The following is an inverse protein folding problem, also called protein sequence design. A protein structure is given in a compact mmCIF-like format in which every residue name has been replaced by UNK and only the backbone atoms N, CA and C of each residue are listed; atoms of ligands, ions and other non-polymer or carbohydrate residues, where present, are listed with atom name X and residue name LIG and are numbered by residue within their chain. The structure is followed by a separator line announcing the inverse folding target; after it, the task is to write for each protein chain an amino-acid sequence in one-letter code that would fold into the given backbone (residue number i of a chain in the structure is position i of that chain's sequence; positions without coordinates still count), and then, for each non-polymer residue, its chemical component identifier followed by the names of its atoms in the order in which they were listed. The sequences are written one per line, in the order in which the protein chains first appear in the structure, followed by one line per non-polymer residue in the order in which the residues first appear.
data_IF_703134533616
#
_entry.id   IF_703134533616
#
_cell.length_a   1.000
_cell.length_b   1.000
_cell.length_c   1.000
_cell.angle_alpha   90.00
_cell.angle_beta   90.00
_cell.angle_gamma   90.00
#
_symmetry.space_group_name_H-M   'P 1'
#
loop_
_entity.id
_entity.type
_entity.pdbx_description
1 polymer ?
#
# COMPACT_ATOMS: atom_id res chain seq x y z
N UNK A 1 7.69 5.32 -7.97
CA UNK A 1 6.39 4.79 -8.45
C UNK A 1 5.92 5.99 -8.73
N UNK A 2 5.90 6.79 -9.96
CA UNK A 2 5.24 8.14 -10.11
C UNK A 2 3.61 8.45 -9.18
N UNK A 3 3.48 8.09 -8.09
CA UNK A 3 2.30 8.32 -7.10
C UNK A 3 1.27 9.30 -7.93
N UNK A 4 1.55 10.64 -8.28
CA UNK A 4 0.58 11.37 -8.75
C UNK A 4 0.27 11.61 -10.05
N UNK A 5 0.63 9.87 -10.74
CA UNK A 5 -0.04 9.67 -11.93
C UNK A 5 -0.77 8.56 -11.40
N UNK A 6 -1.33 8.16 -10.77
CA UNK A 6 -2.51 7.84 -10.30
C UNK A 6 -3.71 8.20 -10.33
N UNK A 7 -4.63 8.06 -10.44
CA UNK A 7 -5.57 8.96 -10.24
C UNK A 7 -6.66 8.63 -9.36
N UNK A 8 -7.33 9.07 -8.05
CA UNK A 8 -8.20 8.79 -7.58
C UNK A 8 -9.05 7.36 -7.55
N UNK A 9 -9.26 7.63 -8.55
CA UNK A 9 -10.89 6.48 -8.96
C UNK A 9 -11.56 6.93 -10.35
N UNK A 10 -11.92 6.20 -10.86
CA UNK A 10 -12.96 6.46 -12.00
C UNK A 10 -14.28 6.83 -11.79
N UNK A 11 -15.18 6.81 -10.43
CA UNK A 11 -15.93 7.90 -9.93
C UNK A 11 -15.84 7.51 -8.88
N UNK A 12 -15.09 8.22 -7.66
CA UNK A 12 -15.15 8.46 -6.17
C UNK A 12 -16.67 8.90 -5.64
N UNK A 13 -16.99 8.24 -4.39
CA UNK A 13 -16.47 7.34 -3.65
C UNK A 13 -16.66 5.96 -4.28
N UNK A 14 -17.61 6.24 -5.51
CA UNK A 14 -18.02 4.53 -5.61
C UNK A 14 -17.05 3.69 -6.52
N UNK A 15 -16.24 4.13 -6.85
CA UNK A 15 -15.12 3.12 -7.90
C UNK A 15 -13.65 4.43 -7.70
N UNK A 16 -12.85 3.50 -6.85
CA UNK A 16 -11.75 3.82 -6.32
C UNK A 16 -10.28 3.56 -6.61
N UNK A 17 -8.83 3.64 -6.95
CA UNK A 17 -8.13 3.17 -6.81
C UNK A 17 -7.52 2.85 -5.88
N UNK A 18 -6.56 1.75 -5.04
CA UNK A 18 -5.74 1.32 -3.92
C UNK A 18 -4.65 1.02 -4.29
N UNK A 19 -3.44 1.59 -3.73
CA UNK A 19 -2.32 0.97 -3.74
C UNK A 19 -1.78 -0.39 -2.61
N UNK A 20 -1.99 -1.55 -3.13
CA UNK A 20 -1.71 -2.88 -2.16
C UNK A 20 -0.11 -2.79 -1.15
N UNK A 21 -0.11 -2.34 0.11
CA UNK A 21 0.95 -2.38 0.64
C UNK A 21 0.93 -3.99 1.51
N UNK A 22 0.34 -4.48 1.88
CA UNK A 22 0.02 -6.05 2.27
C UNK A 22 -0.58 -6.48 1.55
N UNK A 23 -0.58 -7.77 0.81
CA UNK A 23 -1.38 -8.48 -0.01
C UNK A 23 -2.29 -9.61 1.48
N UNK A 24 -3.33 -10.08 0.86
CA UNK A 24 -4.37 -11.17 1.69
C UNK A 24 -3.17 -12.37 1.60
N UNK A 25 -2.87 -13.22 2.74
CA UNK A 25 -2.18 -13.99 2.88
C UNK A 25 -0.66 -13.93 3.27
N UNK A 26 0.51 -12.62 2.92
CA UNK A 26 1.45 -12.75 3.09
C UNK A 26 2.00 -13.09 4.46
N UNK A 27 3.72 -12.15 4.22
CA UNK A 27 4.52 -12.93 5.55
C UNK A 27 4.57 -11.46 6.34
N UNK A 28 4.25 -11.99 7.96
CA UNK A 28 4.06 -11.12 8.36
C UNK A 28 4.71 -10.24 9.05
N UNK A 29 4.60 -9.01 7.81
CA UNK A 29 5.70 -7.98 8.22
C UNK A 29 4.66 -6.91 7.18
N UNK A 30 4.78 -5.43 8.22
CA UNK A 30 3.69 -4.53 7.77
C UNK A 30 4.97 -3.91 6.42
N UNK A 31 4.34 -3.53 5.38
CA UNK A 31 5.23 -2.53 4.25
C UNK A 31 4.63 -0.66 4.57
N UNK A 32 4.95 -0.31 4.39
CA UNK A 32 4.63 1.20 4.26
C UNK A 32 5.21 2.06 3.21
N UNK A 33 4.47 2.36 2.40
CA UNK A 33 4.69 3.51 1.38
C UNK A 33 5.19 4.76 1.46
N UNK A 34 6.69 5.43 1.32
CA UNK A 34 7.42 6.23 1.31
C UNK A 34 6.92 7.23 0.34
N UNK A 35 6.36 8.00 -0.14
CA UNK A 35 5.42 8.99 -1.08
C UNK A 35 6.47 9.73 -1.82
N UNK A 36 7.86 10.28 -1.10
CA UNK A 36 8.68 11.08 -1.40
C UNK A 36 9.54 9.96 -2.77
N UNK A 37 10.32 8.77 -2.34
CA UNK A 37 10.82 7.69 -3.22
C UNK A 37 10.02 6.89 -3.70
N UNK A 38 8.54 7.07 -3.55
CA UNK A 38 7.18 6.02 -4.10
C UNK A 38 8.11 4.42 -4.42
N UNK A 39 8.31 4.46 -3.32
CA UNK A 39 8.31 2.77 -3.28
C UNK A 39 8.50 2.14 -1.49
N UNK A 40 8.10 1.39 -1.38
CA UNK A 40 7.70 0.49 -0.19
C UNK A 40 8.84 0.04 0.64
N UNK A 41 8.89 0.57 2.11
CA UNK A 41 9.61 0.38 3.13
C UNK A 41 9.18 -0.78 3.93
N UNK A 42 9.74 -1.56 4.44
CA UNK A 42 9.55 -2.50 5.83
C UNK A 42 9.69 -1.28 7.00
N UNK A 43 8.41 -1.52 7.56
CA UNK A 43 8.08 -0.63 8.71
C UNK A 43 8.54 -1.66 10.13
N UNK A 44 7.69 -2.64 10.08
CA UNK A 44 7.91 -3.61 11.06
C UNK A 44 7.56 -5.08 10.15
N UNK A 45 8.50 -5.74 10.95
CA UNK A 45 7.94 -7.42 11.09
C UNK A 45 6.51 -7.27 12.52
N UNK A 46 5.92 -8.17 12.54
CA UNK A 46 4.90 -8.11 13.35
C UNK A 46 4.85 -9.45 14.15
N UNK A 47 5.11 -9.42 15.10
CA UNK A 47 5.14 -10.50 16.26
C UNK A 47 3.74 -11.51 16.66
N UNK A 48 2.52 -11.14 16.57
CA UNK A 48 1.45 -11.79 16.67
C UNK A 48 1.67 -12.78 15.38
N UNK A 49 1.18 -13.90 15.47
CA UNK A 49 0.68 -15.16 14.52
C UNK A 49 -0.50 -15.07 14.70
N UNK A 50 -1.46 -14.08 13.49
CA UNK A 50 -2.11 -14.14 12.37
C UNK A 50 -2.29 -14.77 11.11
#
# INVERSE_FOLDING_TARGET
MRIEAVPIGKNPPEDINVIIEVPIGGEPIKYEMDKEAGTLFVDRFLHTSM
#
